data_IF_619865421564
#
_entry.id   IF_619865421564
#
_cell.length_a   1.000
_cell.length_b   1.000
_cell.length_c   1.000
_cell.angle_alpha   90.00
_cell.angle_beta   90.00
_cell.angle_gamma   90.00
#
_symmetry.space_group_name_H-M   'P 1'
#
loop_
_entity.id
_entity.type
_entity.pdbx_description
1 polymer ?
#
# COMPACT_ATOMS: atom_id res chain seq x y z
N UNK A 1 -28.49 7.47 39.21
CA UNK A 1 -29.71 8.09 39.86
C UNK A 1 -30.64 7.70 38.68
N UNK A 2 -32.22 7.87 39.12
CA UNK A 2 -33.35 7.39 38.12
C UNK A 2 -33.21 8.43 37.35
N UNK A 3 -33.23 9.54 37.49
CA UNK A 3 -33.03 10.39 36.88
C UNK A 3 -32.01 10.45 35.56
N UNK A 4 -30.77 10.24 35.05
CA UNK A 4 -30.00 9.44 34.62
C UNK A 4 -30.12 8.42 33.62
N UNK A 5 -30.96 7.48 33.92
CA UNK A 5 -31.27 5.89 33.66
C UNK A 5 -32.50 6.86 32.88
N UNK A 6 -33.18 7.23 32.69
CA UNK A 6 -34.65 7.57 32.09
C UNK A 6 -33.85 8.84 31.00
N UNK A 7 -32.92 10.13 30.88
CA UNK A 7 -32.49 10.21 29.92
C UNK A 7 -31.45 9.82 29.51
N UNK A 8 -30.87 8.71 29.73
CA UNK A 8 -30.31 7.99 28.25
C UNK A 8 -30.94 6.87 27.62
N UNK A 9 -32.14 6.72 28.62
CA UNK A 9 -33.30 5.81 27.09
C UNK A 9 -33.49 6.70 26.02
N UNK A 10 -34.17 8.27 26.67
CA UNK A 10 -34.59 9.02 25.64
C UNK A 10 -33.86 9.60 24.31
N UNK A 11 -32.60 9.96 24.90
CA UNK A 11 -30.64 9.96 23.93
C UNK A 11 -30.96 9.09 23.41
N UNK A 12 -30.89 8.05 23.57
CA UNK A 12 -30.97 6.46 22.93
C UNK A 12 -31.98 6.38 21.50
N UNK A 13 -32.98 6.73 21.38
CA UNK A 13 -34.04 6.33 20.43
C UNK A 13 -33.61 7.06 19.53
N UNK A 14 -33.17 8.55 19.44
CA UNK A 14 -32.89 9.74 18.52
C UNK A 14 -31.49 9.20 17.80
N UNK A 15 -30.47 9.04 19.04
CA UNK A 15 -29.25 8.42 18.61
C UNK A 15 -29.10 7.03 17.52
N UNK A 16 -30.02 6.49 17.90
CA UNK A 16 -30.45 5.31 16.74
C UNK A 16 -30.82 5.21 15.42
N UNK A 17 -31.44 6.50 15.59
CA UNK A 17 -31.99 6.66 13.76
C UNK A 17 -30.65 7.61 13.14
N UNK A 18 -30.14 8.52 14.03
CA UNK A 18 -28.97 8.81 13.31
C UNK A 18 -28.18 8.20 13.01
N UNK A 19 -27.66 7.42 14.16
CA UNK A 19 -26.41 6.03 13.75
C UNK A 19 -27.43 5.20 12.15
N UNK A 20 -28.55 4.60 12.09
CA UNK A 20 -28.37 4.01 10.98
C UNK A 20 -28.69 4.89 9.60
N UNK A 21 -29.42 6.04 9.91
CA UNK A 21 -28.96 6.82 8.58
C UNK A 21 -27.16 6.86 8.19
N UNK A 22 -26.32 7.14 9.30
CA UNK A 22 -25.13 6.95 8.85
C UNK A 22 -24.47 6.25 8.46
N UNK A 23 -24.95 5.03 9.21
CA UNK A 23 -24.05 3.70 8.61
C UNK A 23 -24.68 3.29 7.17
N UNK A 24 -26.26 3.85 6.50
CA UNK A 24 -26.86 3.71 5.27
C UNK A 24 -25.55 4.13 4.62
N UNK A 25 -25.64 5.60 4.64
CA UNK A 25 -24.73 6.48 4.07
C UNK A 25 -22.84 6.06 3.69
N UNK A 26 -22.54 5.31 4.93
CA UNK A 26 -21.14 4.75 5.01
C UNK A 26 -21.33 3.04 3.98
N UNK A 27 -22.19 2.40 3.92
CA UNK A 27 -22.60 2.10 2.98
C UNK A 27 -22.44 1.99 1.52
N UNK A 28 -23.06 3.27 1.13
CA UNK A 28 -22.88 3.44 0.09
C UNK A 28 -21.83 4.30 -0.44
N UNK A 29 -21.21 5.07 0.39
CA UNK A 29 -19.75 5.22 0.18
C UNK A 29 -18.89 4.34 -0.26
N UNK A 30 -19.22 3.38 0.53
CA UNK A 30 -18.23 2.02 0.17
C UNK A 30 -18.09 1.19 -0.94
N UNK A 31 -19.74 1.20 -1.87
CA UNK A 31 -19.70 0.69 -2.91
C UNK A 31 -18.71 0.90 -4.02
N UNK A 32 -18.11 2.26 -4.05
CA UNK A 32 -17.11 2.84 -4.89
C UNK A 32 -15.75 2.61 -3.81
N UNK A 33 -15.60 2.63 -2.90
CA UNK A 33 -14.32 3.15 -1.64
C UNK A 33 -14.77 2.07 -0.88
N UNK A 34 -14.35 0.65 -1.02
CA UNK A 34 -14.42 -0.47 -0.48
C UNK A 34 -13.78 -0.23 0.88
N UNK A 35 -12.21 -0.01 0.80
CA UNK A 35 -11.44 -0.16 1.86
C UNK A 35 -11.15 1.36 2.19
N UNK A 36 -12.29 2.59 2.13
CA UNK A 36 -11.81 3.37 2.80
C UNK A 36 -11.77 3.71 4.13
N UNK A 37 -10.28 4.23 5.26
CA UNK A 37 -10.20 4.37 6.04
C UNK A 37 -11.35 5.42 6.86
N UNK A 38 -11.34 5.09 8.36
CA UNK A 38 -12.66 6.00 9.09
C UNK A 38 -12.51 7.56 9.38
N UNK A 39 -11.41 7.91 8.62
CA UNK A 39 -10.66 9.20 8.82
C UNK A 39 -11.06 9.84 7.47
N UNK A 40 -10.87 9.21 6.19
CA UNK A 40 -11.37 9.77 5.20
C UNK A 40 -12.99 9.78 4.65
N UNK A 41 -13.26 8.84 5.42
CA UNK A 41 -14.92 8.65 5.48
C UNK A 41 -15.50 9.31 6.16
N UNK A 42 -14.89 9.89 7.70
CA UNK A 42 -15.99 10.98 8.22
C UNK A 42 -15.38 12.38 7.31
N UNK A 43 -14.61 12.55 6.80
CA UNK A 43 -14.45 13.76 5.98
C UNK A 43 -15.90 13.84 4.76
N UNK A 44 -15.70 12.78 3.78
CA UNK A 44 -16.91 12.11 3.32
C UNK A 44 -18.21 12.29 3.84
N UNK A 45 -18.23 11.98 4.65
CA UNK A 45 -19.76 12.23 5.58
C UNK A 45 -20.06 13.48 6.00
N UNK A 46 -19.14 14.73 5.93
CA UNK A 46 -19.13 16.43 7.05
C UNK A 46 -20.72 16.39 5.83
N UNK A 47 -20.63 16.61 4.46
CA UNK A 47 -22.02 17.06 4.08
C UNK A 47 -23.31 16.69 4.28
N UNK A 48 -23.01 15.22 4.17
CA UNK A 48 -24.24 14.66 4.80
C UNK A 48 -24.46 14.98 6.58
N UNK A 49 -24.09 14.69 7.00
CA UNK A 49 -24.21 14.86 8.04
C UNK A 49 -24.97 16.78 8.89
N UNK A 50 -23.83 17.24 7.97
CA UNK A 50 -24.44 18.88 8.02
C UNK A 50 -26.29 19.34 7.65
N UNK A 51 -26.35 18.82 6.31
CA UNK A 51 -28.09 18.43 5.50
C UNK A 51 -28.39 17.49 6.57
N UNK A 52 -28.17 16.90 7.31
CA UNK A 52 -29.14 15.94 8.02
C UNK A 52 -29.22 16.52 9.61
N UNK A 53 -28.72 17.66 9.93
CA UNK A 53 -28.22 18.08 11.10
C UNK A 53 -27.38 16.82 12.14
N UNK A 54 -26.86 16.32 12.01
CA UNK A 54 -26.53 14.80 12.55
C UNK A 54 -25.07 15.52 13.70
N UNK A 55 -24.88 15.45 14.83
CA UNK A 55 -23.61 16.07 15.38
C UNK A 55 -23.10 14.62 15.85
N UNK A 56 -22.38 13.93 15.14
CA UNK A 56 -21.57 12.69 15.03
C UNK A 56 -20.31 13.48 15.06
N UNK A 57 -19.21 13.05 15.98
CA UNK A 57 -17.89 13.17 16.25
C UNK A 57 -17.04 12.14 15.35
N UNK A 58 -15.84 12.25 15.41
CA UNK A 58 -15.00 11.28 14.83
C UNK A 58 -14.76 10.09 15.08
N UNK A 59 -14.73 9.75 16.63
CA UNK A 59 -14.55 9.03 17.69
C UNK A 59 -15.39 8.23 17.64
N UNK A 60 -17.08 8.88 17.96
CA UNK A 60 -18.18 8.25 17.92
C UNK A 60 -18.33 7.64 16.60
N UNK A 61 -18.01 7.81 15.73
CA UNK A 61 -18.24 7.18 14.22
C UNK A 61 -17.28 6.23 14.63
N UNK A 62 -15.64 6.13 15.11
CA UNK A 62 -15.12 4.88 15.03
C UNK A 62 -15.67 3.91 15.95
N UNK A 63 -16.30 4.27 16.81
CA UNK A 63 -17.38 3.50 17.59
C UNK A 63 -18.10 2.49 17.42
N UNK A 64 -18.67 3.34 16.46
CA UNK A 64 -20.43 2.69 15.98
C UNK A 64 -19.84 2.23 14.66
N UNK A 65 -18.81 2.03 14.09
CA UNK A 65 -18.08 1.25 12.90
C UNK A 65 -17.54 -0.02 13.85
N UNK A 66 -17.09 0.45 14.79
CA UNK A 66 -16.75 -1.20 15.89
C UNK A 66 -17.48 -1.85 15.77
N UNK A 67 -18.72 -1.50 16.63
CA UNK A 67 -19.83 -2.18 16.78
C UNK A 67 -20.22 -2.90 15.81
N UNK A 68 -20.28 -2.33 14.55
CA UNK A 68 -21.02 -2.80 13.72
C UNK A 68 -20.09 -3.69 12.42
N UNK A 69 -19.15 -4.26 13.46
CA UNK A 69 -18.06 -4.85 12.10
C UNK A 69 -17.59 -4.07 10.70
N UNK A 70 -17.66 -2.88 11.05
CA UNK A 70 -17.69 -2.22 9.56
C UNK A 70 -16.22 -1.69 9.89
N UNK A 71 -15.73 -1.75 11.00
CA UNK A 71 -14.12 -0.95 11.32
C UNK A 71 -13.32 -1.81 9.95
N UNK A 72 -12.54 -0.73 9.37
CA UNK A 72 -11.46 -1.58 8.50
C UNK A 72 -9.97 -1.69 9.23
N UNK A 73 -9.87 -2.78 9.79
CA UNK A 73 -8.25 -3.27 10.03
C UNK A 73 -7.23 -3.52 9.10
N UNK A 74 -5.95 -2.60 9.79
CA UNK A 74 -4.60 -3.08 9.20
C UNK A 74 -4.48 -4.68 9.14
N UNK A 75 -4.21 -4.95 8.05
CA UNK A 75 -4.14 -6.46 7.58
C UNK A 75 -2.68 -6.82 8.95
N UNK A 76 -2.66 -8.07 8.91
CA UNK A 76 -1.28 -8.35 10.11
C UNK A 76 -0.55 -8.60 8.81
N UNK A 77 0.71 -7.97 8.62
CA UNK A 77 1.73 -8.40 7.65
C UNK A 77 2.46 -9.69 8.01
N UNK A 78 2.26 -10.89 7.31
CA UNK A 78 2.32 -11.95 7.53
C UNK A 78 3.95 -12.75 7.37
N UNK A 79 4.26 -11.89 6.44
CA UNK A 79 5.03 -12.74 5.02
C UNK A 79 6.01 -11.61 5.44
N UNK A 80 7.30 -11.94 5.93
CA UNK A 80 8.72 -11.24 5.69
C UNK A 80 9.43 -11.63 4.54
N UNK A 81 9.27 -10.47 3.38
CA UNK A 81 9.64 -10.85 1.96
C UNK A 81 11.05 -10.77 1.48
N UNK A 82 11.74 -10.03 2.67
CA UNK A 82 12.81 -9.61 2.37
C UNK A 82 13.81 -10.22 3.45
N UNK A 83 15.16 -10.56 3.30
CA UNK A 83 16.35 -11.87 3.84
C UNK A 83 17.16 -10.71 3.77
N UNK A 84 17.50 -9.35 4.63
CA UNK A 84 18.42 -9.04 4.51
C UNK A 84 19.96 -8.96 5.80
N UNK A 85 19.83 -9.98 6.33
CA UNK A 85 20.81 -10.46 7.88
C UNK A 85 21.55 -11.78 6.90
N UNK A 86 21.84 -11.50 5.76
CA UNK A 86 22.91 -12.60 5.90
C UNK A 86 24.56 -12.03 5.40
N UNK A 87 24.77 -13.19 5.21
CA UNK A 87 26.27 -12.90 5.03
C UNK A 87 27.04 -12.25 3.56
N UNK A 88 26.50 -12.37 2.69
CA UNK A 88 26.80 -11.88 1.42
C UNK A 88 27.28 -9.91 1.50
N UNK A 89 27.91 -10.02 0.25
CA UNK A 89 28.69 -8.45 0.13
C UNK A 89 27.33 -7.61 0.37
N UNK A 90 27.09 -6.29 0.81
CA UNK A 90 26.51 -5.39 0.57
C UNK A 90 27.18 -4.43 0.46
N UNK A 91 26.64 -3.62 -0.76
CA UNK A 91 27.23 -2.17 -1.17
C UNK A 91 26.80 -0.96 -0.61
N UNK A 92 27.50 -0.02 -0.34
CA UNK A 92 27.25 1.32 0.07
C UNK A 92 26.21 1.66 -0.92
N UNK A 93 25.14 2.85 -0.16
CA UNK A 93 24.01 3.60 -0.57
C UNK A 93 24.43 5.16 -0.95
N UNK A 94 24.19 4.46 -2.85
CA UNK A 94 24.86 5.62 -3.20
C UNK A 94 23.37 6.38 -3.73
N UNK A 95 22.49 6.32 -3.36
CA UNK A 95 20.92 7.33 -3.35
C UNK A 95 20.67 7.73 -2.43
N UNK A 96 21.72 7.93 -1.30
CA UNK A 96 20.76 8.58 -0.25
C UNK A 96 20.61 9.98 0.06
N UNK A 97 21.64 10.92 -0.89
CA UNK A 97 21.54 12.63 -1.27
C UNK A 97 20.69 12.68 -3.05
N UNK A 98 20.53 11.41 -3.74
CA UNK A 98 20.89 11.69 -4.96
C UNK A 98 19.06 11.74 -5.46
N UNK A 99 18.61 12.68 -5.85
CA UNK A 99 17.62 12.87 -6.86
C UNK A 99 17.75 12.74 -8.14
N UNK A 100 16.84 12.06 -9.41
CA UNK A 100 16.72 11.88 -10.33
C UNK A 100 16.40 13.23 -10.98
N UNK A 101 16.61 13.52 -11.93
CA UNK A 101 16.43 14.84 -12.80
C UNK A 101 15.59 14.48 -14.19
N UNK A 102 16.45 13.53 -15.05
CA UNK A 102 15.90 12.82 -15.73
C UNK A 102 15.69 11.17 -15.97
N UNK A 103 15.20 10.72 -16.98
CA UNK A 103 14.90 9.54 -17.15
C UNK A 103 16.53 8.30 -17.32
N UNK A 104 16.14 7.14 -16.97
CA UNK A 104 17.69 6.63 -17.09
C UNK A 104 18.42 7.01 -16.18
N UNK A 105 18.45 7.69 -14.80
CA UNK A 105 19.42 7.72 -13.43
C UNK A 105 19.56 6.93 -13.06
N UNK A 106 18.64 7.05 -12.34
CA UNK A 106 17.91 5.76 -11.22
C UNK A 106 16.92 4.81 -11.63
N UNK A 107 17.53 3.47 -11.77
CA UNK A 107 16.37 2.57 -11.47
C UNK A 107 16.53 1.68 -10.37
N UNK A 108 15.16 1.51 -9.77
CA UNK A 108 14.94 0.72 -8.60
C UNK A 108 14.29 -0.78 -8.69
N UNK A 109 15.18 -1.23 -8.14
CA UNK A 109 14.89 -3.01 -8.12
C UNK A 109 13.70 -3.39 -7.10
N UNK A 110 12.49 -4.19 -7.11
CA UNK A 110 12.04 -4.58 -5.76
C UNK A 110 11.22 -6.15 -6.42
N UNK A 111 11.18 -6.62 -5.56
CA UNK A 111 10.35 -8.29 -5.94
C UNK A 111 9.04 -8.12 -5.21
N UNK A 112 8.14 -8.03 -5.65
CA UNK A 112 6.54 -8.60 -5.08
C UNK A 112 6.51 -10.05 -5.42
N UNK A 113 4.88 -10.16 -4.63
CA UNK A 113 4.60 -11.81 -4.30
C UNK A 113 3.17 -11.48 -4.66
N UNK A 114 2.49 -12.84 -5.57
CA UNK A 114 0.71 -12.65 -5.93
C UNK A 114 0.44 -13.55 -5.76
N UNK A 115 -1.00 -13.83 -4.70
CA UNK A 115 -1.36 -15.08 -4.28
C UNK A 115 -2.21 -15.33 -5.68
N UNK A 116 -1.97 -16.38 -5.89
CA UNK A 116 -2.95 -17.24 -7.06
C UNK A 116 -3.62 -18.52 -6.51
N UNK A 117 -4.79 -19.13 -5.84
CA UNK A 117 -5.26 -19.35 -5.05
C UNK A 117 -4.46 -20.07 -4.25
N UNK A 118 -3.92 -21.01 -3.96
CA UNK A 118 -2.81 -21.76 -3.12
C UNK A 118 -1.66 -21.82 -3.52
N UNK A 119 -1.16 -20.80 -4.36
CA UNK A 119 0.33 -20.46 -4.96
C UNK A 119 0.61 -19.55 -4.92
N UNK A 120 2.07 -18.47 -4.94
CA UNK A 120 2.50 -17.67 -5.25
C UNK A 120 3.71 -17.16 -6.48
N UNK A 121 3.07 -16.61 -7.11
CA UNK A 121 4.30 -15.75 -8.12
C UNK A 121 5.15 -14.55 -7.36
N UNK A 122 6.21 -14.35 -8.27
CA UNK A 122 6.86 -13.74 -7.40
C UNK A 122 7.11 -12.86 -9.18
N UNK A 123 7.30 -11.46 -8.75
CA UNK A 123 7.15 -10.45 -9.39
C UNK A 123 8.30 -9.08 -9.59
N UNK A 124 9.49 -9.96 -10.09
CA UNK A 124 10.72 -8.90 -10.52
C UNK A 124 10.35 -7.44 -11.05
N UNK A 125 10.63 -6.52 -10.36
CA UNK A 125 10.01 -5.59 -11.19
C UNK A 125 11.27 -4.30 -11.78
N UNK A 126 11.90 -3.52 -12.64
CA UNK A 126 12.78 -2.58 -12.29
C UNK A 126 12.37 -1.27 -13.10
N UNK A 127 12.27 -0.33 -12.12
CA UNK A 127 10.96 1.32 -12.02
C UNK A 127 12.27 1.84 -12.49
N UNK A 128 12.01 3.07 -13.48
CA UNK A 128 12.96 4.31 -13.58
C UNK A 128 12.11 5.41 -12.45
N UNK A 129 13.57 5.84 -11.44
CA UNK A 129 12.78 6.43 -10.28
C UNK A 129 11.98 7.66 -10.69
N UNK A 130 12.78 8.32 -11.83
CA UNK A 130 12.06 9.51 -12.33
C UNK A 130 11.02 9.55 -12.95
N UNK A 131 10.45 9.16 -14.47
CA UNK A 131 9.34 8.29 -14.96
C UNK A 131 8.26 7.95 -14.49
N UNK A 132 8.93 7.00 -13.12
CA UNK A 132 7.98 6.09 -12.81
C UNK A 132 7.88 4.69 -13.51
N UNK A 133 8.52 4.92 -14.98
CA UNK A 133 8.04 3.75 -15.88
C UNK A 133 8.71 2.42 -15.55
N UNK A 134 8.13 0.95 -15.60
CA UNK A 134 8.35 -0.05 -15.59
C UNK A 134 9.07 -0.04 -16.75
N UNK A 135 10.44 -0.44 -16.78
CA UNK A 135 11.64 -0.67 -18.08
C UNK A 135 12.01 -2.13 -18.12
N UNK A 136 11.70 -2.62 -16.95
CA UNK A 136 11.91 -4.61 -16.50
C UNK A 136 11.34 -5.12 -16.09
N UNK A 137 10.97 -6.49 -16.60
CA UNK A 137 10.02 -7.23 -15.36
C UNK A 137 10.22 -8.67 -15.76
N UNK A 138 9.77 -9.45 -14.56
CA UNK A 138 9.79 -11.00 -14.79
C UNK A 138 8.94 -11.23 -13.90
N UNK A 139 8.21 -12.58 -14.46
CA UNK A 139 7.22 -13.22 -13.21
C UNK A 139 7.84 -15.07 -13.37
N UNK A 140 7.72 -15.42 -12.14
CA UNK A 140 8.43 -16.62 -12.10
C UNK A 140 7.59 -16.90 -10.49
N UNK A 141 7.56 -18.40 -10.58
CA UNK A 141 6.99 -19.32 -9.39
C UNK A 141 8.07 -19.17 -8.43
N UNK A 142 9.41 -18.91 -8.57
CA UNK A 142 10.32 -18.85 -7.19
C UNK A 142 10.98 -17.29 -7.21
N UNK A 143 11.43 -17.62 -6.64
CA UNK A 143 12.06 -16.26 -6.03
C UNK A 143 13.65 -16.53 -6.00
N UNK A 144 13.91 -17.05 -6.73
CA UNK A 144 15.28 -17.17 -7.46
C UNK A 144 16.43 -15.98 -7.98
N UNK A 145 17.63 -15.62 -7.39
CA UNK A 145 18.65 -14.69 -8.30
C UNK A 145 18.19 -14.46 -9.76
N UNK A 146 18.02 -15.13 -10.70
CA UNK A 146 18.22 -15.21 -11.53
C UNK A 146 17.18 -14.66 -12.62
N UNK A 147 15.74 -14.87 -11.73
CA UNK A 147 14.42 -14.24 -12.20
C UNK A 147 14.42 -12.71 -12.34
N UNK A 148 15.45 -12.20 -11.17
CA UNK A 148 15.13 -10.69 -11.26
C UNK A 148 16.58 -10.41 -12.04
N UNK A 149 17.61 -10.91 -12.54
CA UNK A 149 18.50 -11.08 -13.54
C UNK A 149 17.84 -10.84 -15.00
N UNK A 150 16.90 -11.76 -15.24
CA UNK A 150 15.97 -11.92 -16.65
C UNK A 150 14.90 -10.29 -16.71
N UNK A 151 15.09 -9.81 -15.42
CA UNK A 151 14.33 -8.85 -15.41
C UNK A 151 15.30 -7.66 -16.15
N UNK A 152 16.57 -7.35 -15.50
CA UNK A 152 17.21 -6.49 -15.45
C UNK A 152 17.86 -6.66 -16.99
N UNK A 153 18.21 -7.90 -17.26
CA UNK A 153 18.44 -8.07 -18.80
C UNK A 153 17.07 -7.49 -20.00
N UNK A 154 16.04 -7.40 -19.51
CA UNK A 154 15.35 -7.24 -20.20
C UNK A 154 15.15 -5.90 -20.47
N UNK A 155 15.26 -4.76 -19.25
CA UNK A 155 15.51 -3.59 -18.92
C UNK A 155 16.40 -3.39 -19.82
N UNK A 156 17.79 -3.71 -19.74
CA UNK A 156 19.44 -3.48 -20.53
C UNK A 156 18.92 -3.44 -22.08
N UNK A 157 17.91 -4.44 -22.03
CA UNK A 157 18.14 -4.57 -23.80
C UNK A 157 17.54 -3.32 -24.44
N UNK A 158 15.80 -3.24 -23.55
CA UNK A 158 14.79 -1.86 -24.39
C UNK A 158 16.33 -0.63 -23.89
N UNK A 159 17.43 -0.57 -23.26
CA UNK A 159 18.51 0.79 -23.20
C UNK A 159 19.18 0.67 -23.73
N UNK A 160 19.73 -0.33 -24.97
CA UNK A 160 20.44 -0.27 -25.72
C UNK A 160 20.09 0.97 -27.04
N UNK A 161 20.89 1.89 -27.10
CA UNK A 161 20.82 2.50 -28.02
C UNK A 161 20.27 4.34 -27.84
N UNK A 162 20.39 4.30 -26.40
CA UNK A 162 20.00 5.98 -25.77
C UNK A 162 21.52 6.47 -25.87
N UNK A 163 22.43 7.34 -26.00
CA UNK A 163 23.40 7.58 -25.81
C UNK A 163 23.58 7.98 -24.56
N UNK A 164 23.44 7.99 -23.22
CA UNK A 164 23.67 8.33 -21.94
C UNK A 164 23.43 7.28 -21.13
N UNK A 165 24.51 6.35 -21.15
CA UNK A 165 24.98 5.23 -20.63
C UNK A 165 25.60 5.01 -19.32
N UNK A 166 26.92 5.98 -18.99
CA UNK A 166 27.74 6.07 -18.10
C UNK A 166 27.56 6.49 -16.40
N UNK A 167 25.98 6.78 -16.30
CA UNK A 167 25.94 7.28 -15.39
C UNK A 167 24.50 6.16 -14.92
N UNK A 168 23.91 5.75 -15.06
CA UNK A 168 22.50 4.98 -14.45
C UNK A 168 23.11 4.17 -13.68
N UNK A 169 22.45 4.52 -12.04
CA UNK A 169 22.46 4.01 -10.78
C UNK A 169 21.18 3.04 -11.19
N UNK A 170 21.18 1.60 -10.75
CA UNK A 170 21.11 0.48 -10.25
C UNK A 170 21.12 0.24 -8.92
N UNK A 171 19.78 0.72 -7.99
CA UNK A 171 19.44 0.32 -6.90
C UNK A 171 18.37 -0.52 -6.91
N UNK A 172 18.43 -1.58 -5.64
CA UNK A 172 17.95 -2.81 -4.95
C UNK A 172 17.97 -2.48 -3.37
N UNK A 173 16.67 -3.19 -2.52
CA UNK A 173 17.07 -3.59 -1.23
C UNK A 173 18.04 -4.58 -0.69
N UNK A 174 18.59 -5.08 0.48
CA UNK A 174 19.60 -6.02 0.81
C UNK A 174 18.76 -7.14 0.59
N UNK A 175 18.28 -7.73 -0.18
CA UNK A 175 17.57 -8.93 -0.45
C UNK A 175 18.84 -9.70 -0.86
N UNK A 176 18.50 -11.06 -0.41
CA UNK A 176 19.71 -11.99 -0.78
C UNK A 176 19.59 -12.08 -2.39
N UNK A 177 18.80 -12.00 -3.39
CA UNK A 177 18.46 -12.44 -4.63
C UNK A 177 19.60 -11.08 -4.74
N UNK A 178 19.66 -9.55 -4.56
CA UNK A 178 20.26 -9.06 -4.90
C UNK A 178 22.01 -8.79 -4.69
N UNK A 179 21.86 -9.32 -3.42
CA UNK A 179 23.30 -9.75 -2.79
C UNK A 179 24.18 -10.45 -3.30
N UNK A 180 23.42 -11.62 -4.27
CA UNK A 180 23.86 -13.53 -4.67
C UNK A 180 25.19 -12.85 -5.59
N UNK A 181 26.28 -13.44 -5.80
CA UNK A 181 27.05 -13.69 -6.21
C UNK A 181 26.76 -14.02 -8.31
N UNK A 182 25.51 -14.22 -8.54
CA UNK A 182 25.13 -14.64 -9.73
C UNK A 182 24.26 -12.93 -9.82
N UNK A 183 23.64 -12.15 -9.45
CA UNK A 183 23.17 -10.84 -9.59
C UNK A 183 24.42 -10.13 -10.11
#
# INVERSE_FOLDING_TARGET
>A
TRQAYYQNNWEGISTSIEEELILKQVKEIRKNHRRIGTRKLYEMLQPFMLEHQIKMGRDALFNLLDINHLLIRKRKRKIKTTYSSHWLRKYPNLIKEFIPTAINQLWVSDITYWKIQEEFLYISFITDAYSHKIVGYQVAETMEAIESIKALQMALTAFVGTESHLDLIHHSDRGIQYCSYAY
#
